data_IF_197578235082
#
_entry.id   IF_197578235082
#
_cell.length_a   1.000
_cell.length_b   1.000
_cell.length_c   1.000
_cell.angle_alpha   90.00
_cell.angle_beta   90.00
_cell.angle_gamma   90.00
#
_symmetry.space_group_name_H-M   'P 1'
#
loop_
_entity.id
_entity.type
_entity.pdbx_description
1 polymer ?
#
# COMPACT_ATOMS: atom_id res chain seq x y z
N UNK A 1 9.53 -10.35 32.73
CA UNK A 1 10.19 -10.94 31.28
C UNK A 1 9.00 -10.53 30.30
N UNK A 2 8.54 -9.62 29.59
CA UNK A 2 8.02 -9.77 28.52
C UNK A 2 8.07 -9.75 26.90
N UNK A 3 7.90 -11.35 26.70
CA UNK A 3 8.21 -11.15 25.26
C UNK A 3 7.82 -10.26 24.27
N UNK A 4 9.19 -9.72 23.60
CA UNK A 4 9.51 -8.93 22.61
C UNK A 4 8.75 -9.81 20.82
N UNK A 5 7.89 -8.93 20.94
CA UNK A 5 7.07 -9.03 19.82
C UNK A 5 7.78 -8.57 18.61
N UNK A 6 8.81 -9.22 18.21
CA UNK A 6 9.71 -8.24 16.82
C UNK A 6 8.39 -8.22 15.96
N UNK A 7 7.96 -7.17 15.51
CA UNK A 7 7.20 -7.14 14.45
C UNK A 7 7.80 -6.78 12.91
N UNK A 8 8.77 -7.15 12.85
CA UNK A 8 9.60 -6.69 11.52
C UNK A 8 9.81 -6.99 10.37
N UNK A 9 8.78 -8.35 10.28
CA UNK A 9 8.95 -9.32 9.21
C UNK A 9 7.79 -9.56 8.37
N UNK A 10 6.74 -8.91 9.09
CA UNK A 10 5.53 -9.48 7.86
C UNK A 10 5.65 -8.59 6.68
N UNK A 11 5.81 -7.53 5.90
CA UNK A 11 6.20 -6.80 5.36
C UNK A 11 6.87 -7.49 3.45
N UNK A 12 8.12 -7.88 4.00
CA UNK A 12 8.70 -8.87 3.45
C UNK A 12 8.48 -10.11 2.50
N UNK A 13 7.67 -10.52 3.87
CA UNK A 13 7.29 -11.80 3.90
C UNK A 13 6.53 -11.97 2.19
N UNK A 14 5.48 -10.74 2.19
CA UNK A 14 3.90 -11.68 1.51
C UNK A 14 4.90 -11.24 0.05
N UNK A 15 5.50 -9.78 0.09
CA UNK A 15 6.33 -10.41 -1.57
C UNK A 15 7.30 -11.01 -1.32
N UNK A 16 7.92 -11.50 -0.47
CA UNK A 16 9.12 -12.64 -0.89
C UNK A 16 8.11 -14.05 -1.70
N UNK A 17 7.07 -14.28 -0.72
CA UNK A 17 6.68 -15.07 -1.11
C UNK A 17 5.78 -15.46 -2.33
N UNK A 18 5.49 -13.73 -2.56
CA UNK A 18 4.95 -13.94 -4.42
C UNK A 18 6.39 -13.70 -5.21
N UNK A 19 7.16 -13.23 -4.49
CA UNK A 19 8.81 -13.15 -5.80
C UNK A 19 9.12 -14.53 -5.80
N UNK A 20 9.35 -15.09 -4.56
CA UNK A 20 10.49 -16.21 -4.19
C UNK A 20 10.65 -17.79 -5.16
N UNK A 21 9.30 -18.04 -5.38
CA UNK A 21 8.46 -18.87 -5.85
C UNK A 21 8.85 -18.98 -7.71
N UNK A 22 8.77 -17.95 -7.91
CA UNK A 22 8.64 -17.95 -9.41
C UNK A 22 9.66 -18.38 -10.71
N UNK A 23 10.33 -19.08 -10.07
CA UNK A 23 11.58 -20.14 -10.99
C UNK A 23 10.82 -21.18 -11.48
N UNK A 24 10.59 -20.94 -12.95
CA UNK A 24 10.11 -21.93 -13.79
C UNK A 24 8.51 -22.36 -14.34
N UNK A 25 7.49 -20.91 -14.52
CA UNK A 25 6.75 -21.21 -15.34
C UNK A 25 6.71 -19.43 -15.71
N UNK A 26 6.39 -19.20 -17.06
CA UNK A 26 6.11 -17.67 -17.74
C UNK A 26 5.04 -17.43 -16.91
N UNK A 27 4.94 -16.56 -15.80
CA UNK A 27 3.62 -16.01 -14.97
C UNK A 27 4.28 -14.98 -15.81
N UNK A 28 2.80 -14.80 -16.34
CA UNK A 28 2.69 -13.27 -16.66
C UNK A 28 2.65 -12.07 -15.82
N UNK A 29 3.42 -11.13 -16.07
CA UNK A 29 3.35 -10.12 -15.21
C UNK A 29 2.07 -9.62 -14.67
N UNK A 30 1.37 -9.23 -13.76
CA UNK A 30 0.66 -8.70 -13.20
C UNK A 30 0.34 -7.57 -13.85
N UNK A 31 -1.03 -7.07 -14.48
CA UNK A 31 -1.67 -6.25 -14.82
C UNK A 31 -1.72 -5.56 -13.68
N UNK A 32 -1.85 -3.68 -14.38
CA UNK A 32 -2.33 -2.58 -13.76
C UNK A 32 -4.22 -2.21 -13.22
N UNK A 33 -4.81 -3.58 -14.42
CA UNK A 33 -6.12 -2.89 -14.41
C UNK A 33 -6.75 -4.83 -14.15
N UNK A 34 -7.79 -4.77 -14.11
CA UNK A 34 -8.60 -6.05 -13.76
C UNK A 34 -9.10 -6.55 -15.26
N UNK A 35 -8.89 -7.13 -15.86
CA UNK A 35 -9.61 -7.82 -17.30
C UNK A 35 -10.81 -8.56 -17.29
N UNK A 36 -11.44 -7.96 -18.30
CA UNK A 36 -13.40 -8.57 -18.06
C UNK A 36 -12.79 -10.19 -17.75
N UNK A 37 -12.06 -10.90 -18.08
CA UNK A 37 -12.14 -12.05 -18.41
C UNK A 37 -11.90 -12.58 -16.97
N UNK A 38 -11.36 -11.70 -15.88
CA UNK A 38 -10.72 -11.88 -14.82
C UNK A 38 -12.13 -11.22 -14.18
N UNK A 39 -12.72 -9.78 -14.40
CA UNK A 39 -14.04 -9.93 -14.00
C UNK A 39 -15.20 -11.14 -13.87
N UNK A 40 -15.47 -11.51 -15.12
CA UNK A 40 -16.45 -12.20 -15.66
C UNK A 40 -16.52 -13.79 -14.94
N UNK A 41 -15.19 -14.00 -14.26
CA UNK A 41 -15.41 -15.08 -13.30
C UNK A 41 -16.04 -15.60 -12.31
N UNK A 42 -17.19 -16.46 -12.48
CA UNK A 42 -18.14 -16.73 -11.49
C UNK A 42 -17.99 -17.17 -10.43
N UNK A 43 -18.77 -16.60 -9.21
CA UNK A 43 -18.71 -16.76 -8.15
C UNK A 43 -18.50 -15.58 -7.46
N UNK A 44 -18.72 -15.59 -6.01
CA UNK A 44 -18.26 -14.67 -4.94
C UNK A 44 -16.85 -14.30 -5.01
N UNK A 45 -16.36 -13.33 -4.37
CA UNK A 45 -14.94 -12.84 -3.73
C UNK A 45 -15.07 -12.90 -2.08
N UNK A 46 -13.94 -13.46 -2.07
CA UNK A 46 -13.12 -12.80 -0.22
C UNK A 46 -12.40 -11.18 -0.93
N UNK A 47 -12.38 -10.80 0.09
CA UNK A 47 -11.92 -9.85 0.56
C UNK A 47 -10.86 -9.64 2.16
N UNK A 48 -9.75 -9.34 1.42
CA UNK A 48 -8.35 -9.72 2.84
C UNK A 48 -7.78 -8.25 2.81
N UNK A 49 -8.04 -7.25 4.40
CA UNK A 49 -7.40 -5.97 4.11
C UNK A 49 -6.68 -6.54 5.46
N UNK A 50 -5.03 -5.99 4.83
CA UNK A 50 -4.06 -5.99 5.98
C UNK A 50 -3.64 -4.78 6.41
N UNK A 51 -3.90 -4.73 7.38
CA UNK A 51 -2.68 -3.54 8.34
C UNK A 51 -1.84 -3.88 9.57
N UNK A 52 -0.52 -3.89 8.89
CA UNK A 52 0.14 -4.98 10.11
C UNK A 52 0.23 -4.54 10.97
N UNK A 53 0.47 -2.96 10.84
CA UNK A 53 1.30 -2.10 12.18
C UNK A 53 0.64 -1.75 13.08
N UNK A 54 0.16 -1.11 14.04
CA UNK A 54 -0.53 -0.45 15.00
C UNK A 54 -0.65 0.97 15.10
N UNK A 55 0.88 1.27 14.82
CA UNK A 55 1.35 2.78 14.64
C UNK A 55 2.24 3.28 13.54
N UNK A 56 2.04 4.50 13.80
CA UNK A 56 2.70 4.93 12.45
C UNK A 56 4.53 4.75 12.23
N UNK A 57 4.89 4.11 11.17
CA UNK A 57 6.19 4.19 11.10
C UNK A 57 7.27 4.70 10.60
N UNK A 58 8.38 4.72 10.98
CA UNK A 58 9.31 5.95 10.94
C UNK A 58 10.34 5.42 9.92
N UNK A 59 10.24 6.65 9.35
CA UNK A 59 11.52 6.89 8.39
C UNK A 59 11.86 5.71 7.30
N UNK A 60 10.55 5.27 6.26
CA UNK A 60 10.54 4.66 5.00
C UNK A 60 10.80 5.65 3.39
N UNK A 61 11.67 5.31 3.07
CA UNK A 61 12.37 5.56 1.62
C UNK A 61 10.26 5.39 1.02
N UNK A 62 9.55 6.06 0.32
CA UNK A 62 8.47 6.03 -0.06
C UNK A 62 8.58 5.16 -1.14
N UNK A 63 9.33 4.56 -1.90
CA UNK A 63 9.74 3.68 -2.75
C UNK A 63 10.29 2.64 -2.00
N UNK A 64 10.43 2.27 -1.16
CA UNK A 64 10.60 1.01 -0.51
C UNK A 64 9.65 0.33 0.22
N UNK A 65 8.45 0.98 0.32
CA UNK A 65 7.07 0.58 0.75
C UNK A 65 6.62 -0.85 -0.34
N UNK A 66 7.44 -0.62 -1.53
CA UNK A 66 6.97 -1.78 -2.63
C UNK A 66 8.28 -2.56 -3.39
N UNK A 67 9.03 -2.02 -2.64
CA UNK A 67 10.16 -3.13 -3.30
C UNK A 67 11.08 -4.28 -1.91
N UNK A 68 10.65 -4.99 -2.31
CA UNK A 68 11.15 -6.79 -1.60
C UNK A 68 12.46 -6.62 -2.24
N UNK A 69 13.40 -5.94 -1.18
CA UNK A 69 15.17 -6.19 -1.69
C UNK A 69 15.21 -7.54 -0.78
N UNK A 70 16.19 -8.18 -1.82
CA UNK A 70 16.70 -9.59 -1.11
C UNK A 70 18.32 -8.96 0.09
N UNK A 71 18.02 -9.48 1.31
CA UNK A 71 18.57 -9.07 2.57
C UNK A 71 19.76 -9.19 1.88
N UNK A 72 20.57 -8.38 2.05
CA UNK A 72 22.05 -8.05 2.55
C UNK A 72 22.41 -8.50 4.43
N UNK A 73 22.78 -9.68 4.82
CA UNK A 73 23.07 -9.24 6.35
C UNK A 73 23.64 -8.04 7.46
N UNK A 74 24.40 -7.37 6.47
CA UNK A 74 24.84 -6.60 7.03
C UNK A 74 23.73 -5.10 6.67
N UNK A 75 23.28 -5.45 5.55
CA UNK A 75 22.52 -4.16 5.06
C UNK A 75 20.86 -4.15 6.46
N UNK A 76 20.90 -5.42 7.11
CA UNK A 76 19.98 -5.65 7.68
C UNK A 76 20.35 -5.42 9.08
N UNK A 77 21.46 -5.22 9.90
CA UNK A 77 21.92 -4.97 11.24
C UNK A 77 22.12 -3.45 10.52
N UNK A 78 22.11 -2.63 9.88
CA UNK A 78 22.15 -1.20 9.53
C UNK A 78 20.82 -0.59 9.49
N UNK A 79 19.74 -1.47 9.23
CA UNK A 79 18.55 -0.89 8.93
C UNK A 79 17.97 -1.16 10.20
N UNK A 80 18.22 -2.12 11.28
CA UNK A 80 17.96 -2.36 12.54
C UNK A 80 18.13 -1.22 13.94
N UNK A 81 19.60 -0.95 13.24
CA UNK A 81 20.07 0.31 14.03
C UNK A 81 19.44 1.30 14.03
N UNK A 82 19.37 1.98 12.49
CA UNK A 82 18.18 2.72 11.99
C UNK A 82 16.94 3.28 12.44
N UNK A 83 16.09 2.08 12.71
CA UNK A 83 15.02 1.34 12.72
C UNK A 83 14.91 2.04 14.27
N UNK A 84 15.81 1.09 15.10
CA UNK A 84 15.64 1.69 16.60
C UNK A 84 15.96 2.89 16.89
N UNK A 85 16.74 3.95 16.16
CA UNK A 85 16.95 5.52 16.19
C UNK A 85 15.78 6.33 16.07
N UNK A 86 15.00 5.33 15.40
CA UNK A 86 13.58 6.63 14.31
C UNK A 86 12.50 5.86 15.18
N UNK A 87 12.34 4.49 15.98
CA UNK A 87 11.31 4.34 16.34
C UNK A 87 11.47 5.78 18.11
N UNK A 88 12.65 5.90 18.71
CA UNK A 88 12.44 6.65 19.60
C UNK A 88 12.54 8.02 19.55
N UNK A 89 12.54 8.14 18.11
CA UNK A 89 12.27 9.84 17.13
C UNK A 89 10.76 9.76 16.99
N UNK A 90 10.05 9.21 16.56
CA UNK A 90 9.03 9.17 16.10
C UNK A 90 8.27 9.21 17.68
N UNK A 91 8.70 9.06 18.74
CA UNK A 91 7.43 8.54 19.99
C UNK A 91 6.67 9.89 19.93
N UNK A 92 7.16 10.69 20.32
CA UNK A 92 6.25 11.98 20.30
C UNK A 92 4.92 11.90 19.33
N UNK A 93 5.21 11.60 18.24
CA UNK A 93 4.14 12.04 16.81
C UNK A 93 3.32 10.37 17.56
N UNK A 94 3.62 9.49 18.00
CA UNK A 94 2.93 8.61 17.94
C UNK A 94 2.22 8.56 18.88
N UNK A 95 2.71 9.34 20.33
CA UNK A 95 1.85 9.61 21.42
C UNK A 95 0.15 10.69 21.57
N UNK A 96 0.84 11.79 20.61
CA UNK A 96 0.17 12.60 19.92
C UNK A 96 -1.12 11.90 18.76
N UNK A 97 -0.68 10.77 18.37
CA UNK A 97 -1.40 10.41 17.30
C UNK A 97 -2.52 8.73 18.19
N UNK A 98 -2.48 8.70 19.31
CA UNK A 98 -2.61 7.41 20.09
C UNK A 98 -4.23 7.31 19.94
N UNK A 99 -4.56 8.48 19.73
CA UNK A 99 -6.48 8.63 19.81
C UNK A 99 -6.71 9.15 18.65
N UNK A 100 -5.65 8.34 17.28
CA UNK A 100 -6.77 8.60 16.27
C UNK A 100 -6.46 7.11 15.36
N UNK A 101 -7.80 6.63 15.39
CA UNK A 101 -8.10 5.34 15.08
C UNK A 101 -8.23 5.16 13.70
N UNK A 102 -6.65 5.12 13.12
CA UNK A 102 -6.49 5.04 11.26
C UNK A 102 -7.06 3.51 11.11
N UNK A 103 -7.23 2.90 11.50
CA UNK A 103 -7.07 1.47 11.35
C UNK A 103 -8.52 1.24 10.92
N UNK A 104 -9.51 1.51 11.78
CA UNK A 104 -11.16 1.28 11.70
C UNK A 104 -11.28 2.11 10.69
N UNK A 105 -11.06 3.89 10.68
CA UNK A 105 -11.20 4.46 9.42
C UNK A 105 -10.98 3.68 8.00
N UNK A 106 -9.65 3.47 7.73
CA UNK A 106 -9.14 3.24 7.01
C UNK A 106 -10.11 1.96 6.44
N UNK A 107 -9.98 0.94 6.96
CA UNK A 107 -10.76 -0.31 7.23
C UNK A 107 -12.49 0.04 6.17
N UNK A 108 -12.78 0.58 7.51
CA UNK A 108 -14.37 1.69 6.81
C UNK A 108 -14.37 1.91 5.49
N UNK A 109 -13.57 2.83 4.69
CA UNK A 109 -13.49 3.28 3.63
C UNK A 109 -13.06 2.14 2.77
N UNK A 110 -12.16 1.55 3.08
CA UNK A 110 -11.91 0.22 2.04
C UNK A 110 -12.93 -0.79 1.68
N UNK A 111 -13.90 -1.20 2.62
CA UNK A 111 -14.72 -1.98 2.42
C UNK A 111 -15.93 -1.03 1.90
N UNK A 112 -15.96 0.06 2.04
CA UNK A 112 -17.24 0.54 1.42
C UNK A 112 -16.98 0.95 0.13
N UNK A 113 -15.79 0.91 -0.65
CA UNK A 113 -15.22 0.68 -1.98
C UNK A 113 -15.48 -0.26 -2.36
N UNK A 114 -15.19 -1.50 -1.57
CA UNK A 114 -15.15 -2.51 -2.42
C UNK A 114 -16.88 -3.45 -2.35
N UNK A 115 -17.49 -3.03 -1.06
CA UNK A 115 -18.99 -3.42 -1.23
C UNK A 115 -19.83 -2.56 -2.71
N UNK A 116 -19.41 -1.18 -2.89
CA UNK A 116 -19.72 -0.69 -4.54
C UNK A 116 -19.56 -1.15 -5.20
N UNK A 117 -18.19 -2.00 -5.75
CA UNK A 117 -17.99 -2.28 -6.82
C UNK A 117 -18.26 -3.36 -7.43
N UNK A 118 -19.22 -2.61 -8.37
CA UNK A 118 -20.08 -3.80 -9.14
C UNK A 118 -19.91 -5.54 -9.66
N UNK A 119 -18.16 -5.57 -10.17
CA UNK A 119 -17.90 -6.89 -10.64
C UNK A 119 -17.49 -7.70 -9.67
N UNK A 120 -16.81 -7.01 -8.19
CA UNK A 120 -16.27 -8.05 -7.16
C UNK A 120 -17.34 -8.23 -6.19
N UNK A 121 -18.51 -8.38 -5.97
CA UNK A 121 -19.62 -9.09 -5.40
C UNK A 121 -19.03 -9.77 -4.01
N UNK A 122 -18.14 -9.23 -3.24
CA UNK A 122 -17.55 -8.91 -2.23
C UNK A 122 -18.42 -9.56 -1.52
N UNK A 123 -18.37 -11.32 -1.11
CA UNK A 123 -19.23 -12.53 -0.12
C UNK A 123 -18.43 -12.19 1.19
N UNK A 124 -17.30 -11.55 1.67
CA UNK A 124 -16.47 -11.76 3.21
C UNK A 124 -15.72 -10.84 2.77
N UNK A 125 -15.56 -9.71 3.77
CA UNK A 125 -14.46 -8.83 3.86
C UNK A 125 -13.86 -9.32 5.10
N UNK A 126 -12.23 -9.20 5.34
CA UNK A 126 -11.51 -9.46 6.54
C UNK A 126 -10.63 -8.62 6.51
N UNK A 127 -10.63 -7.89 8.06
CA UNK A 127 -9.31 -7.00 8.91
C UNK A 127 -8.46 -7.90 9.35
N UNK A 128 -7.05 -8.04 8.86
CA UNK A 128 -6.10 -9.14 9.66
C UNK A 128 -4.82 -7.96 9.78
N UNK A 129 -3.89 -8.35 10.81
CA UNK A 129 -2.89 -7.87 11.19
C UNK A 129 -1.68 -8.73 10.28
N UNK A 130 -2.15 -9.92 10.34
CA UNK A 130 -1.07 -11.00 9.69
C UNK A 130 -0.86 -10.95 8.44
N UNK A 131 -0.15 -9.98 7.70
CA UNK A 131 -0.22 -10.31 6.34
C UNK A 131 0.97 -11.52 5.50
N UNK A 132 1.25 -12.39 6.52
CA UNK A 132 2.11 -13.57 5.77
C UNK A 132 1.71 -14.31 4.95
N UNK A 133 2.37 -14.38 3.94
CA UNK A 133 2.27 -15.42 2.89
C UNK A 133 1.14 -16.47 3.79
N UNK A 134 1.97 -17.35 3.99
CA UNK A 134 1.53 -18.68 4.94
C UNK A 134 -0.33 -18.35 5.58
N UNK A 135 -0.62 -17.38 6.04
CA UNK A 135 -1.56 -17.01 6.52
C UNK A 135 -2.74 -16.54 5.46
N UNK A 136 -1.89 -15.42 4.33
CA UNK A 136 -3.16 -15.84 3.10
C UNK A 136 -3.45 -16.66 2.33
N UNK A 137 -1.96 -17.77 1.87
CA UNK A 137 -2.84 -19.11 1.62
C UNK A 137 -3.52 -19.76 2.95
N UNK A 138 -3.38 -19.46 3.99
CA UNK A 138 -4.67 -19.96 4.84
C UNK A 138 -6.15 -19.69 4.51
N UNK A 139 -5.92 -18.24 4.37
CA UNK A 139 -6.95 -17.54 3.94
C UNK A 139 -8.10 -17.74 2.72
N UNK A 140 -6.93 -18.35 1.69
CA UNK A 140 -7.58 -18.79 0.85
C UNK A 140 -8.16 -19.83 0.47
N UNK A 141 -7.62 -20.94 1.02
CA UNK A 141 -7.77 -22.18 1.31
C UNK A 141 -9.40 -22.60 2.11
N UNK A 142 -9.50 -21.52 3.03
CA UNK A 142 -10.34 -21.76 3.83
C UNK A 142 -11.90 -21.45 3.23
N UNK A 143 -11.68 -20.15 2.00
CA UNK A 143 -12.39 -19.77 1.26
C UNK A 143 -13.31 -20.94 0.08
N UNK A 144 -14.43 -20.63 0.02
CA UNK A 144 -15.12 -21.32 -1.27
C UNK A 144 -14.85 -20.31 -2.28
N UNK A 145 -14.21 -18.98 -2.39
CA UNK A 145 -13.60 -18.63 -3.48
C UNK A 145 -12.96 -18.64 -4.19
N UNK A 146 -13.44 -18.18 -5.61
CA UNK A 146 -12.20 -18.31 -6.76
C UNK A 146 -11.30 -17.26 -6.87
N UNK A 147 -11.31 -16.07 -6.11
CA UNK A 147 -10.74 -14.76 -6.28
C UNK A 147 -10.81 -14.21 -4.66
N UNK A 148 -9.52 -13.77 -4.63
CA UNK A 148 -9.15 -12.98 -3.16
C UNK A 148 -8.61 -11.88 -3.61
N UNK A 149 -9.39 -10.50 -3.30
CA UNK A 149 -8.66 -9.29 -3.36
C UNK A 149 -7.78 -8.73 -2.22
N UNK A 150 -6.33 -8.95 -1.85
CA UNK A 150 -5.67 -8.68 -0.77
C UNK A 150 -5.34 -7.42 -1.18
N UNK A 151 -5.69 -6.68 0.27
CA UNK A 151 -5.36 -4.79 0.28
C UNK A 151 -4.12 -5.14 1.28
N UNK A 152 -3.00 -4.74 0.82
CA UNK A 152 -1.59 -4.07 2.30
C UNK A 152 -1.79 -2.67 2.17
N UNK A 153 -2.12 -2.54 3.94
CA UNK A 153 -2.26 -0.89 3.91
C UNK A 153 -0.76 -0.19 5.01
N UNK A 154 0.09 0.21 4.66
CA UNK A 154 0.67 0.51 5.58
C UNK A 154 0.22 2.45 5.41
N UNK A 155 1.23 3.05 6.61
CA UNK A 155 1.45 4.34 6.92
C UNK A 155 3.02 4.50 7.78
N UNK A 156 3.58 5.78 7.44
CA UNK A 156 4.43 6.11 7.66
C UNK A 156 4.73 7.21 7.83
N UNK A 157 5.85 7.90 8.11
CA UNK A 157 6.75 8.96 7.77
C UNK A 157 8.03 8.71 6.84
N UNK A 158 8.18 10.14 5.75
CA UNK A 158 9.34 9.12 5.05
C UNK A 158 10.78 9.45 5.90
N UNK A 159 12.10 9.17 5.46
CA UNK A 159 13.34 9.34 6.29
C UNK A 159 13.50 10.89 6.61
N UNK A 160 12.94 12.07 5.74
CA UNK A 160 13.23 13.18 6.08
C UNK A 160 12.31 13.82 7.62
N UNK A 161 11.10 13.11 7.71
CA UNK A 161 10.13 13.62 8.54
C UNK A 161 9.34 14.75 7.99
N UNK A 162 9.76 14.91 6.61
CA UNK A 162 8.82 15.74 6.09
C UNK A 162 7.70 15.83 5.41
N UNK A 163 7.44 14.41 5.39
CA UNK A 163 6.57 14.05 4.34
C UNK A 163 5.30 12.53 5.39
N UNK A 164 4.24 12.48 4.92
CA UNK A 164 3.42 11.36 5.98
C UNK A 164 3.07 10.67 4.69
N UNK A 165 3.44 9.42 4.60
CA UNK A 165 2.86 8.67 4.01
C UNK A 165 1.89 7.47 3.58
N UNK A 166 0.73 6.99 3.42
CA UNK A 166 -0.16 6.50 3.34
C UNK A 166 -0.01 5.31 1.91
N UNK A 167 -0.05 4.19 1.92
CA UNK A 167 0.20 3.35 0.86
C UNK A 167 -1.38 2.41 0.80
N UNK A 168 -1.86 1.37 -0.06
CA UNK A 168 -2.39 0.74 -0.53
C UNK A 168 -2.05 -0.44 -1.73
N UNK A 169 -1.54 -1.23 -1.34
CA UNK A 169 -1.19 -2.23 -2.51
C UNK A 169 -1.94 -3.04 -2.74
N UNK A 170 -2.78 -3.52 -3.69
CA UNK A 170 -3.70 -4.13 -4.26
C UNK A 170 -3.75 -5.21 -5.28
N UNK A 171 -3.64 -6.63 -4.38
CA UNK A 171 -3.88 -7.56 -4.96
C UNK A 171 -5.18 -8.76 -5.30
N UNK A 172 -4.76 -9.07 -6.87
CA UNK A 172 -6.30 -9.91 -6.92
C UNK A 172 -5.39 -11.42 -7.18
N UNK A 173 -5.85 -12.32 -6.14
CA UNK A 173 -5.57 -13.83 -6.36
C UNK A 173 -6.44 -14.60 -7.32
N UNK A 174 -5.82 -15.28 -7.69
CA UNK A 174 -7.23 -16.39 -8.45
C UNK A 174 -6.67 -17.34 -8.72
N UNK A 175 -7.48 -18.55 -7.63
CA UNK A 175 -6.84 -20.37 -8.24
C UNK A 175 -7.09 -20.93 -8.75
N UNK A 176 -6.26 -21.44 -9.06
CA UNK A 176 -6.52 -22.15 -10.62
C UNK A 176 -6.86 -23.49 -10.09
N UNK A 177 -7.74 -23.48 -10.86
CA UNK A 177 -8.81 -25.37 -10.74
C UNK A 177 -7.81 -26.41 -11.76
N UNK A 178 -6.95 -27.39 -11.61
CA UNK A 178 -6.38 -28.33 -12.49
C UNK A 178 -7.61 -28.68 -13.05
N UNK A 179 -7.06 -28.78 -14.58
CA UNK A 179 -7.56 -29.55 -15.63
C UNK A 179 -7.23 -31.10 -15.74
N UNK A 180 -8.25 -31.68 -15.55
CA UNK A 180 -7.96 -33.43 -15.21
C UNK A 180 -8.96 -34.39 -13.92
N UNK A 181 -9.03 -35.09 -14.37
CA UNK A 181 -9.78 -35.89 -13.17
C UNK A 181 -9.21 -36.98 -12.01
N UNK A 182 -7.70 -36.75 -11.96
CA UNK A 182 -6.97 -37.07 -11.37
C UNK A 182 -5.89 -36.67 -10.27
N UNK A 183 -6.01 -35.34 -10.42
CA UNK A 183 -4.76 -34.83 -9.79
C UNK A 183 -5.56 -34.08 -8.52
N UNK A 184 -5.00 -34.80 -7.41
CA UNK A 184 -4.83 -34.60 -5.61
C UNK A 184 -4.78 -32.72 -6.16
N UNK A 185 -5.72 -32.17 -5.71
CA UNK A 185 -5.10 -30.69 -5.54
C UNK A 185 -4.09 -30.05 -4.78
N UNK A 186 -3.47 -30.27 -5.17
CA UNK A 186 -1.67 -29.54 -5.33
C UNK A 186 -1.88 -28.34 -5.89
N UNK A 187 -2.50 -27.35 -4.96
CA UNK A 187 -2.35 -25.62 -5.36
C UNK A 187 -1.40 -25.32 -6.33
N UNK A 188 -1.86 -25.60 -7.23
CA UNK A 188 -0.59 -24.63 -8.18
C UNK A 188 -0.45 -23.66 -8.08
N UNK A 189 0.27 -22.55 -7.68
CA UNK A 189 0.87 -21.83 -7.69
C UNK A 189 -0.35 -20.57 -8.07
N UNK A 190 -0.60 -19.69 -7.23
CA UNK A 190 -1.65 -18.60 -7.47
C UNK A 190 -1.05 -17.44 -8.23
N UNK A 191 -2.33 -17.51 -9.42
CA UNK A 191 -1.66 -17.06 -10.23
C UNK A 191 -2.38 -15.17 -9.91
N UNK A 192 -1.87 -14.39 -10.24
CA UNK A 192 -1.95 -13.09 -9.72
C UNK A 192 -2.07 -12.14 -10.73
N UNK A 193 -3.68 -12.17 -11.58
CA UNK A 193 -3.74 -11.03 -12.95
C UNK A 193 -3.92 -9.81 -12.38
N UNK A 194 -3.68 -8.97 -11.40
CA UNK A 194 -3.76 -7.83 -11.27
C UNK A 194 -3.09 -7.63 -9.67
N UNK A 195 -2.21 -6.56 -9.93
CA UNK A 195 -1.66 -5.94 -8.75
C UNK A 195 -1.47 -4.32 -9.29
N UNK A 196 -1.86 -3.38 -8.12
CA UNK A 196 -2.02 -2.00 -8.54
C UNK A 196 -1.12 -1.74 -6.86
N UNK A 197 -0.13 -0.71 -7.02
CA UNK A 197 0.32 -0.05 -5.93
C UNK A 197 -0.42 1.78 -5.88
N UNK A 198 -0.91 2.31 -4.74
CA UNK A 198 -1.75 3.17 -4.50
C UNK A 198 -0.96 4.03 -3.20
N UNK A 199 -0.59 5.31 -3.47
CA UNK A 199 0.57 6.04 -2.26
C UNK A 199 -0.31 7.69 -2.44
N UNK A 200 -0.78 8.21 -0.99
CA UNK A 200 -0.66 9.53 -0.75
C UNK A 200 0.42 9.83 0.14
N UNK A 201 0.59 10.99 -0.12
CA UNK A 201 2.04 11.22 0.11
C UNK A 201 1.85 13.09 0.41
N UNK A 202 1.46 13.47 1.66
CA UNK A 202 1.22 14.55 2.25
C UNK A 202 2.95 15.20 2.59
N UNK A 203 2.94 16.46 2.13
CA UNK A 203 4.32 17.10 2.28
C UNK A 203 3.89 18.73 3.49
N UNK A 204 4.87 18.32 4.38
CA UNK A 204 4.78 19.64 4.81
C UNK A 204 5.23 21.40 4.12
N UNK A 205 4.72 22.03 4.55
CA UNK A 205 4.92 23.38 3.71
C UNK A 205 6.61 24.05 4.14
N UNK A 206 7.78 24.00 3.31
CA UNK A 206 8.91 24.50 3.63
C UNK A 206 9.53 24.34 4.35
N UNK A 207 9.62 22.40 4.50
CA UNK A 207 10.11 21.95 5.06
C UNK A 207 11.96 22.29 5.22
N UNK A 208 12.40 21.90 6.74
CA UNK A 208 13.32 22.76 7.19
C UNK A 208 14.04 20.68 6.82
N UNK A 209 14.68 20.76 6.12
CA UNK A 209 15.83 19.34 5.24
C UNK A 209 16.92 18.92 6.43
N UNK A 210 17.49 20.15 6.95
CA UNK A 210 18.21 20.53 7.84
C UNK A 210 17.84 20.00 9.49
N UNK A 211 17.03 20.20 10.13
CA UNK A 211 16.33 19.94 11.27
C UNK A 211 15.12 19.13 11.15
N UNK A 212 15.48 18.17 11.08
CA UNK A 212 14.57 16.72 11.22
C UNK A 212 13.68 16.71 12.48
N UNK A 213 14.17 16.89 13.72
CA UNK A 213 13.30 17.58 14.88
C UNK A 213 12.08 18.65 14.34
N UNK A 214 12.95 19.94 14.26
CA UNK A 214 11.76 20.68 13.84
C UNK A 214 10.32 19.93 12.84
N UNK A 215 10.84 19.52 11.55
CA UNK A 215 9.32 19.03 10.83
C UNK A 215 8.89 17.99 11.61
N UNK A 216 9.54 17.39 12.38
CA UNK A 216 8.77 16.26 13.59
C UNK A 216 7.73 16.74 14.44
N UNK A 217 8.60 17.95 15.47
CA UNK A 217 7.94 18.80 16.18
C UNK A 217 6.67 19.37 15.33
N UNK A 218 6.67 20.08 13.93
CA UNK A 218 5.44 20.36 13.44
C UNK A 218 4.21 19.28 13.14
N UNK A 219 4.96 18.51 12.97
CA UNK A 219 3.83 17.05 12.61
C UNK A 219 3.05 16.54 14.16
N UNK A 220 3.91 16.82 15.47
CA UNK A 220 3.58 16.54 16.43
C UNK A 220 2.67 17.71 17.11
N UNK A 221 2.88 19.16 16.43
CA UNK A 221 1.97 20.43 17.16
C UNK A 221 0.78 20.08 17.07
N UNK A 222 -0.25 20.84 18.22
CA UNK A 222 -1.68 20.93 18.49
C UNK A 222 -1.99 19.34 18.15
N UNK A 223 -1.66 18.62 18.85
CA UNK A 223 -2.54 17.37 18.98
C UNK A 223 -1.95 16.37 17.88
N UNK A 224 -1.16 16.88 16.88
CA UNK A 224 -0.50 16.02 15.56
C UNK A 224 -2.48 16.45 14.41
N UNK A 225 -2.30 17.57 14.75
CA UNK A 225 -3.35 18.04 13.85
C UNK A 225 -3.11 17.96 12.56
N UNK A 226 -1.59 18.24 11.97
CA UNK A 226 -1.51 18.52 9.94
C UNK A 226 -0.98 16.79 10.35
N UNK A 227 -0.83 15.73 11.15
CA UNK A 227 -0.54 14.37 10.62
C UNK A 227 -1.65 13.73 10.71
N UNK A 228 -2.79 14.17 11.51
CA UNK A 228 -4.22 13.84 11.42
C UNK A 228 -4.50 13.89 9.58
N UNK A 229 -4.58 15.23 9.73
CA UNK A 229 -4.99 15.23 8.07
C UNK A 229 -4.61 15.04 7.11
N UNK A 230 -2.92 14.77 6.99
CA UNK A 230 -2.23 14.00 6.39
C UNK A 230 -2.91 12.08 6.13
N UNK A 231 -3.28 11.73 7.15
CA UNK A 231 -3.65 10.73 7.41
C UNK A 231 -5.30 10.38 6.50
N UNK A 232 -6.40 11.58 7.25
CA UNK A 232 -7.79 11.86 6.98
C UNK A 232 -7.54 12.22 5.24
N UNK A 233 -6.31 12.63 4.73
CA UNK A 233 -6.39 13.01 2.93
C UNK A 233 -6.16 11.09 2.70
N UNK A 234 -5.08 10.63 3.04
CA UNK A 234 -5.08 8.95 2.55
C UNK A 234 -6.33 8.21 2.76
N UNK A 235 -6.87 8.18 3.85
CA UNK A 235 -8.31 7.79 3.86
C UNK A 235 -9.44 7.89 3.04
N UNK A 236 -9.31 9.20 2.91
CA UNK A 236 -10.58 9.52 1.72
C UNK A 236 -10.13 9.34 0.25
N UNK A 237 -8.89 9.85 -0.05
CA UNK A 237 -8.62 9.63 -1.70
C UNK A 237 -8.06 8.39 -2.15
N UNK A 238 -6.98 7.62 -1.14
CA UNK A 238 -6.73 5.97 -1.90
C UNK A 238 -7.95 5.06 -1.82
N UNK A 239 -8.70 5.04 -1.52
CA UNK A 239 -10.03 4.00 -1.47
C UNK A 239 -10.24 4.38 -2.81
N UNK A 240 -11.14 6.16 -3.55
CA UNK A 240 -11.53 6.40 -4.18
C UNK A 240 -10.82 6.05 -5.36
N UNK A 241 -9.07 6.69 -5.50
CA UNK A 241 -8.73 6.48 -6.74
C UNK A 241 -8.42 4.79 -6.90
N UNK A 242 -8.49 3.94 -5.81
CA UNK A 242 -8.78 2.35 -5.40
C UNK A 242 -10.25 2.18 -6.65
N UNK A 243 -11.28 2.54 -6.20
CA UNK A 243 -12.41 2.61 -6.82
C UNK A 243 -12.32 2.76 -8.30
N UNK A 244 -11.85 4.05 -8.89
CA UNK A 244 -11.79 4.13 -10.32
C UNK A 244 -10.45 3.09 -11.10
N UNK A 245 -9.47 2.67 -10.12
CA UNK A 245 -8.76 1.81 -11.21
C UNK A 245 -8.87 -0.04 -11.19
N UNK A 246 -10.11 -0.21 -10.00
CA UNK A 246 -11.00 -1.82 -10.36
C UNK A 246 -11.69 -1.64 -11.25
N UNK A 247 -12.15 -0.52 -11.53
CA UNK A 247 -13.47 -0.32 -12.79
C UNK A 247 -12.99 -0.01 -14.19
N UNK A 248 -11.15 0.32 -14.04
CA UNK A 248 -11.08 1.29 -14.91
C UNK A 248 -10.64 -0.27 -16.35
N UNK A 249 -10.60 0.06 -17.82
CA UNK A 249 -10.06 -0.89 -18.60
C UNK A 249 -8.71 -0.67 -19.11
N UNK A 250 -8.42 -1.42 -19.73
CA UNK A 250 -7.06 -1.47 -20.27
C UNK A 250 -7.03 -0.14 -21.05
N UNK A 251 -7.39 0.80 -21.68
CA UNK A 251 -7.17 2.16 -22.32
C UNK A 251 -7.04 2.85 -21.26
N UNK A 252 -7.93 3.09 -20.69
CA UNK A 252 -7.94 4.42 -19.66
C UNK A 252 -6.56 3.97 -18.65
N UNK A 253 -6.36 2.63 -18.15
CA UNK A 253 -5.12 2.59 -17.50
C UNK A 253 -3.97 3.21 -18.41
N UNK A 254 -3.62 2.59 -19.79
CA UNK A 254 -2.59 2.96 -20.73
C UNK A 254 -2.48 4.72 -20.90
N UNK A 255 -4.02 5.45 -21.01
CA UNK A 255 -3.60 6.97 -20.64
C UNK A 255 -2.87 7.37 -19.72
N UNK A 256 -2.87 6.69 -18.72
CA UNK A 256 -2.19 6.97 -17.49
C UNK A 256 -0.74 7.40 -17.42
N UNK A 257 -0.13 6.51 -18.24
CA UNK A 257 1.04 6.08 -18.65
C UNK A 257 1.82 6.78 -19.98
N UNK A 258 0.81 6.98 -20.92
CA UNK A 258 1.11 6.77 -22.79
C UNK A 258 1.78 8.29 -23.03
N UNK A 259 1.57 9.17 -22.18
CA UNK A 259 1.47 10.90 -22.67
C UNK A 259 2.95 11.49 -22.85
N UNK A 260 3.72 11.47 -24.08
CA UNK A 260 5.29 11.84 -23.86
C UNK A 260 5.08 13.27 -23.58
N UNK A 261 4.44 13.89 -23.70
CA UNK A 261 4.37 15.46 -23.52
C UNK A 261 4.50 15.91 -21.57
N UNK A 262 3.96 15.16 -20.80
CA UNK A 262 3.90 15.11 -19.41
C UNK A 262 5.06 15.61 -18.84
N UNK A 263 4.79 16.62 -17.82
CA UNK A 263 5.67 16.80 -17.03
C UNK A 263 6.34 15.86 -16.28
N UNK A 264 7.59 15.87 -15.66
CA UNK A 264 8.26 14.94 -15.22
C UNK A 264 8.22 15.76 -13.34
N UNK A 265 7.97 14.95 -12.70
CA UNK A 265 7.88 15.05 -11.05
C UNK A 265 9.08 14.32 -10.41
N UNK A 266 9.94 15.06 -10.09
CA UNK A 266 11.16 14.65 -9.09
C UNK A 266 10.89 15.33 -7.68
N UNK A 267 9.92 14.38 -7.00
CA UNK A 267 9.70 14.58 -5.32
C UNK A 267 9.92 13.43 -4.39
N UNK A 268 10.20 13.61 -3.55
CA UNK A 268 10.43 12.73 -2.62
C UNK A 268 11.21 11.42 -2.59
N UNK A 269 12.22 11.77 -3.83
CA UNK A 269 13.11 10.68 -4.45
C UNK A 269 12.48 10.06 -5.57
N UNK A 270 11.30 10.01 -6.18
CA UNK A 270 10.67 9.51 -6.90
C UNK A 270 10.25 9.94 -8.34
N UNK A 271 11.06 9.76 -9.44
CA UNK A 271 10.35 10.18 -10.82
C UNK A 271 9.74 9.61 -10.77
N UNK A 272 8.49 10.38 -11.88
CA UNK A 272 6.97 10.11 -11.75
C UNK A 272 6.91 11.06 -13.23
N UNK A 273 5.61 10.96 -13.67
CA UNK A 273 4.32 11.23 -14.85
C UNK A 273 3.35 12.17 -14.33
N UNK A 274 3.33 13.52 -14.48
CA UNK A 274 1.84 13.87 -13.66
C UNK A 274 0.95 13.54 -14.52
N UNK A 275 -0.27 13.11 -13.89
CA UNK A 275 -1.55 12.29 -15.06
C UNK A 275 -2.47 13.42 -14.89
N UNK A 276 -2.70 14.39 -13.82
CA UNK A 276 -4.10 15.69 -14.03
C UNK A 276 -3.36 16.58 -12.83
N UNK A 277 -3.13 17.48 -13.33
CA UNK A 277 -3.00 18.52 -11.64
C UNK A 277 -4.56 18.85 -11.25
N UNK A 278 -4.85 18.89 -10.04
CA UNK A 278 -6.21 18.68 -9.32
C UNK A 278 -5.96 20.12 -8.10
N UNK A 279 -5.97 21.10 -7.70
CA UNK A 279 -6.26 22.04 -6.92
C UNK A 279 -4.97 22.24 -6.28
N UNK A 280 -4.36 21.78 -4.62
CA UNK A 280 -3.43 21.72 -3.98
C UNK A 280 -3.17 19.64 -4.58
N UNK A 281 -3.71 19.13 -5.30
CA UNK A 281 -3.37 17.86 -5.06
C UNK A 281 -2.54 17.33 -6.81
N UNK A 282 -1.10 16.34 -7.07
CA UNK A 282 -0.88 16.32 -7.80
C UNK A 282 -0.74 15.25 -8.19
N UNK A 283 -1.59 14.52 -8.96
CA UNK A 283 -1.76 12.64 -9.05
C UNK A 283 -0.31 12.68 -10.17
N UNK A 284 0.52 11.46 -9.81
CA UNK A 284 1.54 11.50 -11.17
C UNK A 284 1.33 9.75 -10.62
N UNK A 285 2.16 9.23 -11.91
CA UNK A 285 2.26 7.74 -12.01
C UNK A 285 3.83 7.53 -11.54
N UNK A 286 4.35 6.61 -10.58
CA UNK A 286 5.56 6.73 -10.48
C UNK A 286 6.38 6.23 -12.01
N UNK A 287 7.42 6.25 -12.49
CA UNK A 287 7.94 5.95 -13.66
C UNK A 287 9.05 4.58 -13.30
N UNK A 288 9.01 4.00 -12.09
CA UNK A 288 9.54 2.53 -11.66
C UNK A 288 8.18 1.93 -11.05
N UNK A 289 7.77 0.76 -11.83
CA UNK A 289 6.86 0.11 -10.83
C UNK A 289 5.47 0.62 -11.16
N UNK A 290 5.22 1.61 -11.55
CA UNK A 290 3.65 2.28 -12.00
C UNK A 290 2.65 2.62 -10.46
N UNK A 291 3.23 2.82 -9.35
CA UNK A 291 2.47 3.16 -8.12
C UNK A 291 1.85 4.60 -8.72
N UNK A 292 0.37 4.10 -8.77
CA UNK A 292 -0.36 5.67 -8.74
C UNK A 292 -0.14 6.89 -6.99
N UNK A 293 0.15 7.57 -7.33
CA UNK A 293 0.60 8.73 -6.50
C UNK A 293 -0.24 9.84 -6.22
N UNK A 294 -0.83 10.52 -4.88
CA UNK A 294 -1.36 11.97 -4.96
C UNK A 294 -0.22 12.40 -4.06
N UNK A 295 0.30 14.05 -4.30
CA UNK A 295 0.99 14.74 -4.00
C UNK A 295 0.25 15.50 -3.38
N UNK A 296 0.08 16.48 -2.30
CA UNK A 296 0.03 17.30 -1.53
C UNK A 296 0.45 18.40 -0.22
N UNK A 297 1.24 18.95 -0.59
CA UNK A 297 1.90 19.99 0.06
C UNK A 297 0.61 20.41 1.10
N UNK A 298 0.44 20.45 2.03
CA UNK A 298 0.01 21.13 3.78
C UNK A 298 0.30 22.82 3.10
N UNK A 299 -0.72 23.81 3.80
CA UNK A 299 -0.87 25.16 3.23
C UNK A 299 -0.24 25.69 4.88
N UNK A 300 0.52 26.67 4.76
CA UNK A 300 0.69 27.24 5.51
C UNK A 300 -0.61 27.23 6.96
N UNK A 301 -0.67 27.40 8.16
CA UNK A 301 -1.83 27.51 9.37
C UNK A 301 -1.77 29.71 9.09
N UNK A 302 -2.13 29.86 8.32
CA UNK A 302 -1.93 31.22 8.85
C UNK A 302 -3.15 31.49 10.18
N UNK A 303 -2.17 31.46 11.86
CA UNK A 303 -2.76 31.70 12.55
C UNK A 303 -2.97 33.25 13.00
#
# INVERSE_FOLDING_TARGET
MSPRVTATSGLAAILTLLAGNYCLAKTATPKNYVSEDTRNIVGGRKVVIVIPQTELMPGIAAWELGEARFNDPLEDLINDAKTARGEKFIEPLRAALRPYDFDVRMFGALKTVVEQCSWMRAQDIELTRDGSGKNIERLLNASDTRQMLVMVVNYATDFRYDSIIVSVEASLLVRQIPRGEHSEARLRKDYIPYFQAFRSIVELPDPDHSDREADLARWSAANASQARAALDFGIQRLPALLAKNLEATQAETQTWRGRNDRKTVERAGMPGWVVEKQDDVTPFVEARGGALNLLRTLKESTH
#
